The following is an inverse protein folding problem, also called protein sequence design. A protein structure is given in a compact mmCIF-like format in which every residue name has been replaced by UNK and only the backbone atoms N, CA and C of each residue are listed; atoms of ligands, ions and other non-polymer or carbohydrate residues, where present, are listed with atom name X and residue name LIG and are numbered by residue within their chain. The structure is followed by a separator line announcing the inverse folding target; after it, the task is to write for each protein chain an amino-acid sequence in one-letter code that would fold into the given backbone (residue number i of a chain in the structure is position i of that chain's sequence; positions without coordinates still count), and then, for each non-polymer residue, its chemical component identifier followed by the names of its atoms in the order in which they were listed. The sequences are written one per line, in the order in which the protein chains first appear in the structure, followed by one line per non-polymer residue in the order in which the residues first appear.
data_IF_010750800148
#
_entry.id   IF_010750800148
#
_cell.length_a   1.000
_cell.length_b   1.000
_cell.length_c   1.000
_cell.angle_alpha   90.00
_cell.angle_beta   90.00
_cell.angle_gamma   90.00
#
_symmetry.space_group_name_H-M   'P 1'
#
loop_
_entity.id
_entity.type
_entity.pdbx_description
1 polymer ?
#
# COMPACT_ATOMS: atom_id res chain seq x y z
N UNK A 1 -33.94 -28.65 -19.90
CA UNK A 1 -34.01 -28.11 -18.49
C UNK A 1 -32.23 -28.75 -18.16
N UNK A 2 -31.62 -27.71 -17.24
CA UNK A 2 -30.39 -27.60 -16.84
C UNK A 2 -29.72 -26.56 -17.38
N UNK A 3 -29.91 -25.44 -17.52
CA UNK A 3 -28.69 -24.54 -16.64
C UNK A 3 -27.37 -24.94 -16.74
N UNK A 4 -27.09 -24.07 -17.54
CA UNK A 4 -25.68 -23.60 -17.82
C UNK A 4 -25.20 -22.15 -17.09
N UNK A 5 -25.15 -21.76 -16.00
CA UNK A 5 -25.14 -20.56 -15.75
C UNK A 5 -23.43 -20.68 -15.41
N UNK A 6 -23.17 -19.42 -17.19
CA UNK A 6 -21.40 -18.81 -17.34
C UNK A 6 -22.01 -17.74 -16.40
N UNK A 7 -21.13 -18.32 -14.84
CA UNK A 7 -20.43 -16.58 -14.46
C UNK A 7 -19.56 -15.82 -15.20
N UNK A 8 -20.28 -14.92 -16.02
CA UNK A 8 -19.38 -14.26 -16.28
C UNK A 8 -18.67 -13.24 -15.03
N UNK A 9 -17.44 -13.53 -14.95
CA UNK A 9 -16.94 -12.29 -13.94
C UNK A 9 -16.57 -10.98 -15.04
N UNK A 10 -17.67 -10.37 -14.60
CA UNK A 10 -17.25 -8.75 -15.53
C UNK A 10 -16.34 -8.43 -13.86
N UNK A 11 -15.13 -8.34 -15.01
CA UNK A 11 -13.87 -7.40 -14.79
C UNK A 11 -14.46 -6.04 -14.95
N UNK A 12 -15.08 -5.34 -13.70
CA UNK A 12 -15.07 -3.88 -13.78
C UNK A 12 -14.01 -2.96 -13.96
N UNK A 13 -13.17 -2.48 -15.15
CA UNK A 13 -12.81 -1.52 -15.70
C UNK A 13 -13.49 -1.08 -16.41
N UNK A 14 -14.36 -0.72 -15.34
CA UNK A 14 -15.39 0.67 -16.14
C UNK A 14 -15.02 1.40 -16.34
N UNK A 15 -14.85 2.28 -17.49
CA UNK A 15 -14.07 2.73 -17.90
C UNK A 15 -15.73 3.85 -18.03
N UNK A 16 -16.02 4.85 -17.17
CA UNK A 16 -16.62 5.74 -16.95
C UNK A 16 -16.30 6.95 -16.09
N UNK A 17 -15.81 7.64 -16.98
CA UNK A 17 -15.67 9.35 -17.22
C UNK A 17 -16.64 9.84 -16.87
N UNK A 18 -17.75 9.48 -16.27
CA UNK A 18 -18.93 10.47 -15.88
C UNK A 18 -19.46 10.77 -14.72
N UNK A 19 -18.68 10.05 -13.33
CA UNK A 19 -18.93 11.02 -12.25
C UNK A 19 -17.42 11.13 -11.73
N UNK A 20 -16.41 11.32 -11.66
CA UNK A 20 -15.28 11.36 -11.24
C UNK A 20 -15.06 11.70 -9.23
N UNK A 21 -16.13 13.19 -9.34
CA UNK A 21 -16.43 13.89 -7.99
C UNK A 21 -17.22 12.46 -7.05
N UNK A 22 -18.22 11.48 -7.84
CA UNK A 22 -19.24 10.62 -6.87
C UNK A 22 -18.23 10.02 -6.80
N UNK A 23 -17.45 9.06 -7.58
CA UNK A 23 -16.42 8.15 -7.27
C UNK A 23 -15.27 8.57 -6.18
N UNK A 24 -14.97 9.44 -6.19
CA UNK A 24 -13.75 9.81 -5.28
C UNK A 24 -14.45 10.27 -3.55
N UNK A 25 -16.10 10.76 -3.80
CA UNK A 25 -16.88 11.18 -2.78
C UNK A 25 -17.12 9.94 -2.41
N UNK A 26 -17.43 8.57 -3.01
CA UNK A 26 -17.51 7.44 -2.15
C UNK A 26 -16.18 6.83 -1.59
N UNK A 27 -15.32 6.81 -2.50
CA UNK A 27 -13.71 6.30 -2.23
C UNK A 27 -13.24 7.19 -0.60
N UNK A 28 -13.51 8.42 -0.45
CA UNK A 28 -13.31 9.07 0.57
C UNK A 28 -13.90 8.54 2.04
N UNK A 29 -14.92 7.65 1.77
CA UNK A 29 -15.58 7.19 3.09
C UNK A 29 -15.27 6.24 3.56
N UNK A 30 -14.66 5.00 2.49
CA UNK A 30 -14.03 3.72 2.64
C UNK A 30 -12.70 3.88 3.49
N UNK A 31 -12.51 2.92 4.33
CA UNK A 31 -10.98 2.72 4.87
C UNK A 31 -10.00 2.50 4.14
N UNK A 32 -9.52 2.16 3.22
CA UNK A 32 -8.72 2.53 1.88
C UNK A 32 -9.33 2.52 0.53
N UNK A 33 -8.71 3.49 -0.14
CA UNK A 33 -8.59 3.92 -1.73
C UNK A 33 -7.49 4.00 -2.10
N UNK A 34 -6.92 4.24 -3.44
CA UNK A 34 -5.89 4.61 -4.11
C UNK A 34 -6.16 5.52 -5.19
N UNK A 35 -5.31 6.16 -5.65
CA UNK A 35 -5.34 7.08 -6.57
C UNK A 35 -3.93 7.47 -7.49
N UNK A 36 -4.34 6.77 -8.66
CA UNK A 36 -3.19 6.21 -9.63
C UNK A 36 -3.42 7.15 -10.46
N UNK A 37 -2.31 7.52 -10.60
CA UNK A 37 -2.29 8.74 -11.88
C UNK A 37 -1.47 8.02 -13.08
N UNK A 38 -1.73 7.95 -14.02
CA UNK A 38 -1.02 6.60 -15.82
C UNK A 38 -0.55 7.90 -16.55
N UNK A 39 0.22 7.82 -17.21
CA UNK A 39 0.55 8.31 -18.47
C UNK A 39 1.15 9.65 -18.25
N UNK A 40 1.88 9.90 -17.50
CA UNK A 40 2.31 11.28 -17.12
C UNK A 40 3.32 11.93 -18.27
N UNK A 41 3.64 13.07 -18.56
CA UNK A 41 4.34 13.58 -19.40
C UNK A 41 5.55 13.44 -19.30
N UNK A 42 6.63 13.25 -20.22
CA UNK A 42 7.45 13.53 -20.74
C UNK A 42 7.88 14.64 -19.90
N UNK A 43 9.32 14.72 -19.22
CA UNK A 43 9.86 16.18 -18.58
C UNK A 43 9.40 17.24 -19.69
N UNK A 44 9.00 18.00 -19.60
CA UNK A 44 8.81 19.36 -20.30
C UNK A 44 7.75 20.20 -19.40
N UNK A 45 8.17 21.52 -19.07
CA UNK A 45 7.54 22.44 -18.75
C UNK A 45 6.72 21.84 -17.00
N UNK A 46 7.72 22.86 -16.15
CA UNK A 46 6.90 23.29 -14.51
C UNK A 46 8.44 23.00 -13.74
N UNK A 47 8.46 23.79 -12.62
CA UNK A 47 8.95 23.68 -11.40
C UNK A 47 8.28 22.55 -10.84
N UNK A 48 7.14 23.02 -10.61
CA UNK A 48 6.13 22.32 -9.87
C UNK A 48 4.86 21.65 -10.83
N UNK A 49 4.18 20.85 -10.69
CA UNK A 49 2.83 20.13 -10.99
C UNK A 49 1.91 19.77 -10.05
N UNK A 50 0.71 20.12 -10.35
CA UNK A 50 -0.55 20.53 -9.21
C UNK A 50 -1.10 18.87 -10.10
N UNK A 51 -0.88 17.53 -9.37
CA UNK A 51 -1.87 16.30 -9.74
C UNK A 51 -2.96 16.63 -9.63
N UNK A 52 -3.71 17.07 -8.30
CA UNK A 52 -4.77 16.61 -7.92
C UNK A 52 -5.21 17.80 -6.92
N UNK A 53 -6.50 18.34 -7.59
CA UNK A 53 -7.25 18.90 -6.45
C UNK A 53 -8.38 18.69 -6.23
N UNK A 54 -8.81 18.33 -5.04
CA UNK A 54 -10.44 17.70 -4.46
C UNK A 54 -10.68 19.18 -3.51
N UNK A 55 -11.52 19.73 -3.55
CA UNK A 55 -12.15 20.88 -3.01
C UNK A 55 -13.79 20.35 -2.66
N UNK A 56 -14.20 20.89 -1.23
CA UNK A 56 -15.68 20.77 -0.85
C UNK A 56 -15.83 22.02 -0.43
N UNK A 57 -16.93 22.51 -1.06
CA UNK A 57 -18.00 23.53 -0.23
C UNK A 57 -18.94 22.88 0.92
N UNK A 58 -18.94 23.27 2.15
CA UNK A 58 -20.53 23.00 2.23
C UNK A 58 -21.32 24.51 2.54
N UNK A 59 -22.55 23.60 2.96
CA UNK A 59 -23.77 25.36 2.85
C UNK A 59 -23.11 26.18 4.39
N UNK A 60 -22.72 25.50 5.31
CA UNK A 60 -21.40 26.59 6.34
C UNK A 60 -20.34 27.41 6.02
N UNK A 61 -20.14 27.22 4.60
CA UNK A 61 -18.62 28.18 4.15
C UNK A 61 -17.48 26.92 5.02
N UNK A 62 -17.32 26.07 5.42
CA UNK A 62 -16.25 25.47 5.63
C UNK A 62 -16.01 24.70 4.10
N UNK A 63 -14.76 24.59 3.57
CA UNK A 63 -14.30 24.40 2.63
C UNK A 63 -13.61 23.52 3.16
N UNK A 64 -12.87 22.12 2.25
CA UNK A 64 -12.15 21.55 3.28
C UNK A 64 -11.26 21.51 1.52
N UNK A 65 -9.83 21.26 1.16
CA UNK A 65 -9.74 20.70 0.38
C UNK A 65 -8.42 19.39 0.49
N UNK A 66 -8.28 18.96 -0.52
CA UNK A 66 -6.71 17.47 -0.50
C UNK A 66 -6.45 18.52 -2.29
N UNK A 67 -5.31 18.59 -1.98
CA UNK A 67 -3.99 19.06 -3.00
C UNK A 67 -2.70 17.55 -3.24
N UNK A 68 -2.69 17.22 -4.25
CA UNK A 68 -1.50 16.53 -4.49
C UNK A 68 -0.79 17.24 -5.26
N UNK A 69 0.84 17.62 -5.22
CA UNK A 69 1.50 18.10 -5.91
C UNK A 69 2.87 17.53 -5.71
N UNK A 70 3.36 17.74 -6.89
CA UNK A 70 4.66 17.51 -7.52
C UNK A 70 5.77 18.19 -8.16
N UNK A 71 6.82 18.30 -6.76
CA UNK A 71 7.33 19.89 -7.19
C UNK A 71 8.98 19.19 -7.54
N UNK A 72 8.84 18.82 -9.08
CA UNK A 72 9.72 17.96 -9.73
C UNK A 72 11.53 18.47 -9.71
N UNK A 73 11.57 19.78 -9.30
CA UNK A 73 12.93 20.29 -9.25
C UNK A 73 13.42 20.23 -7.72
N UNK A 74 12.95 19.69 -6.72
CA UNK A 74 13.18 19.30 -5.29
C UNK A 74 12.92 17.90 -5.74
N UNK A 75 12.26 17.36 -6.70
CA UNK A 75 12.02 15.68 -6.39
C UNK A 75 10.97 15.51 -5.18
N UNK A 76 10.21 16.77 -4.85
CA UNK A 76 9.26 16.32 -3.61
C UNK A 76 7.73 16.16 -3.83
N UNK A 77 7.10 14.92 -3.32
CA UNK A 77 5.99 15.03 -3.54
C UNK A 77 5.10 15.25 -2.34
N UNK A 78 3.81 16.83 -2.46
CA UNK A 78 4.25 17.27 -1.46
C UNK A 78 2.28 17.21 -1.25
N UNK A 79 1.44 16.50 0.04
CA UNK A 79 0.10 16.33 0.42
C UNK A 79 -0.38 17.35 1.03
N UNK A 80 -1.01 18.13 1.03
CA UNK A 80 -1.68 19.24 1.53
C UNK A 80 -3.26 19.77 1.80
N UNK A 81 -3.64 19.78 2.67
CA UNK A 81 -5.24 19.69 3.21
C UNK A 81 -5.06 21.57 3.80
N UNK A 82 -6.64 21.82 4.14
CA UNK A 82 -6.63 22.85 4.84
C UNK A 82 -5.65 23.01 6.38
N UNK A 83 -5.58 21.83 6.74
CA UNK A 83 -5.03 22.08 8.67
C UNK A 83 -3.62 20.89 8.21
N UNK A 84 -3.39 20.97 6.79
CA UNK A 84 -2.07 19.37 7.51
C UNK A 84 -1.05 20.13 5.73
N UNK A 85 -0.14 19.94 6.41
CA UNK A 85 0.51 20.29 4.81
C UNK A 85 2.05 19.76 5.10
N UNK A 86 2.76 18.58 4.18
CA UNK A 86 3.62 17.69 4.18
C UNK A 86 4.11 17.56 3.11
N UNK A 87 5.20 16.23 3.24
CA UNK A 87 5.88 15.74 1.86
C UNK A 87 6.81 14.96 1.91
N UNK A 88 6.77 13.83 0.84
CA UNK A 88 8.05 13.04 0.51
C UNK A 88 8.94 13.42 -0.21
N UNK A 89 9.43 13.03 -0.28
CA UNK A 89 10.91 12.91 -0.68
C UNK A 89 11.18 12.01 -1.91
N UNK A 90 10.81 11.90 -2.98
CA UNK A 90 10.88 11.31 -4.47
C UNK A 90 12.38 10.87 -4.62
N UNK A 91 13.10 10.20 -4.71
CA UNK A 91 14.51 9.86 -5.02
C UNK A 91 14.56 9.73 -6.17
N UNK A 92 13.64 10.12 -7.09
CA UNK A 92 13.84 9.07 -8.99
C UNK A 92 15.46 9.27 -9.48
N UNK A 93 15.85 8.13 -9.96
CA UNK A 93 16.78 8.17 -10.40
C UNK A 93 17.48 9.19 -11.71
N UNK A 94 18.38 9.76 -11.53
CA UNK A 94 18.61 10.82 -12.82
C UNK A 94 18.44 10.43 -14.14
N UNK A 95 18.63 8.84 -13.98
CA UNK A 95 18.70 8.31 -15.59
C UNK A 95 17.58 7.84 -15.95
N UNK A 96 16.20 8.05 -14.73
CA UNK A 96 14.73 7.64 -15.47
C UNK A 96 14.34 9.08 -15.91
N UNK A 97 14.16 9.25 -16.90
CA UNK A 97 13.84 10.77 -17.82
C UNK A 97 11.88 10.26 -18.27
N UNK A 98 11.60 9.23 -17.49
CA UNK A 98 10.13 9.02 -17.68
C UNK A 98 9.54 8.06 -17.04
N UNK A 99 8.71 8.58 -15.65
CA UNK A 99 7.92 7.97 -15.19
C UNK A 99 6.60 7.22 -15.65
N UNK A 100 6.13 6.62 -15.33
CA UNK A 100 5.21 5.71 -15.93
C UNK A 100 4.22 5.87 -15.20
N UNK A 101 3.94 6.20 -13.99
CA UNK A 101 2.62 5.52 -13.02
C UNK A 101 3.17 6.02 -11.21
N UNK A 102 2.16 6.71 -11.07
CA UNK A 102 1.92 7.44 -9.37
C UNK A 102 1.01 6.79 -8.74
N UNK A 103 1.20 6.18 -7.49
CA UNK A 103 0.11 5.36 -6.61
C UNK A 103 -0.01 6.52 -5.54
N UNK A 104 -1.27 6.71 -4.99
CA UNK A 104 -1.17 7.39 -3.80
C UNK A 104 -2.05 6.50 -3.14
N UNK A 105 -1.68 5.44 -1.81
CA UNK A 105 -2.58 5.02 -1.31
C UNK A 105 -3.08 5.52 0.28
N UNK A 106 -3.92 5.36 0.31
CA UNK A 106 -4.75 6.06 1.44
C UNK A 106 -5.27 5.20 2.80
N UNK A 107 -4.81 5.13 3.92
CA UNK A 107 -5.65 4.14 4.91
C UNK A 107 -5.70 4.88 5.94
N UNK A 108 -7.21 4.90 5.89
CA UNK A 108 -7.90 5.79 7.30
C UNK A 108 -8.39 4.98 8.42
N UNK A 109 -7.68 4.98 9.54
CA UNK A 109 -8.13 4.85 10.85
C UNK A 109 -8.87 6.07 11.34
N UNK A 110 -9.12 5.63 12.64
CA UNK A 110 -10.16 6.44 13.49
C UNK A 110 -9.58 7.54 13.56
N UNK A 111 -8.21 7.92 14.04
CA UNK A 111 -8.13 9.23 13.72
C UNK A 111 -6.83 9.78 12.82
N UNK A 112 -6.30 8.57 12.32
CA UNK A 112 -5.28 9.45 11.53
C UNK A 112 -5.50 8.64 10.09
N UNK A 113 -4.99 9.34 8.87
CA UNK A 113 -4.53 8.67 7.56
C UNK A 113 -3.47 8.78 7.15
N UNK A 114 -2.88 7.35 7.03
CA UNK A 114 -1.52 6.89 6.70
C UNK A 114 -1.46 7.34 4.99
N UNK A 115 -0.76 8.14 4.35
CA UNK A 115 -0.65 7.84 2.82
C UNK A 115 0.68 7.26 2.54
N UNK A 116 0.65 6.44 1.67
CA UNK A 116 1.62 6.10 0.93
C UNK A 116 1.69 6.34 -0.08
N UNK A 117 3.17 6.41 -0.49
CA UNK A 117 3.35 6.72 -2.09
C UNK A 117 4.21 6.06 -2.55
N UNK A 118 3.65 5.38 -3.95
CA UNK A 118 4.57 4.19 -4.95
C UNK A 118 4.86 5.26 -6.36
N UNK A 119 5.90 5.15 -6.72
CA UNK A 119 6.25 5.56 -8.03
C UNK A 119 6.58 4.47 -8.75
N UNK A 120 6.44 4.05 -10.04
CA UNK A 120 6.79 2.91 -11.00
C UNK A 120 6.84 1.65 -9.96
N UNK A 121 6.11 0.85 -9.14
CA UNK A 121 6.24 0.11 -8.46
C UNK A 121 7.08 -0.07 -7.09
N UNK A 122 8.22 1.49 -7.13
CA UNK A 122 8.95 1.55 -6.48
C UNK A 122 8.35 2.41 -5.03
N UNK A 123 8.18 1.87 -3.83
CA UNK A 123 7.76 2.14 -2.47
C UNK A 123 8.64 4.03 -1.95
N UNK A 124 8.32 4.68 -1.89
CA UNK A 124 8.73 6.13 -1.49
C UNK A 124 8.93 6.37 -0.09
N UNK A 125 7.48 6.22 0.49
CA UNK A 125 7.68 6.54 2.12
C UNK A 125 6.24 7.32 2.08
N UNK A 126 5.83 7.59 3.35
CA UNK A 126 4.51 7.64 3.56
C UNK A 126 4.43 8.73 5.04
N UNK A 127 3.25 9.16 4.84
CA UNK A 127 2.87 10.64 5.83
C UNK A 127 1.70 10.04 6.36
N UNK A 128 1.58 11.02 7.97
CA UNK A 128 0.64 10.73 8.43
C UNK A 128 -0.28 12.32 8.47
N UNK A 129 -1.35 12.11 8.06
CA UNK A 129 -2.46 13.34 8.15
C UNK A 129 -2.98 12.50 9.53
N UNK A 130 -2.74 13.79 10.67
CA UNK A 130 -3.17 13.63 11.77
C UNK A 130 -5.28 13.65 12.05
N UNK A 131 -5.74 13.32 11.29
CA UNK A 131 -7.22 13.65 11.42
C UNK A 131 -7.47 12.58 9.86
N UNK A 132 -8.86 11.67 10.25
CA UNK A 132 -9.37 11.29 8.70
C UNK A 132 -9.88 11.73 8.15
N UNK A 133 -9.43 11.90 6.69
CA UNK A 133 -10.21 12.07 5.51
C UNK A 133 -11.51 12.61 5.18
N UNK A 134 -12.47 11.11 5.93
CA UNK A 134 -13.66 11.04 5.62
C UNK A 134 -14.07 12.09 7.21
N UNK A 135 -13.43 12.45 7.56
CA UNK A 135 -14.33 13.57 8.97
C UNK A 135 -13.77 14.85 7.78
N UNK A 136 -13.25 14.91 7.24
CA UNK A 136 -12.90 16.38 6.65
C UNK A 136 -13.62 16.52 5.08
N UNK A 137 -14.22 15.92 4.75
CA UNK A 137 -14.86 15.84 3.07
C UNK A 137 -16.36 14.96 3.75
N UNK A 138 -17.43 15.93 4.23
CA UNK A 138 -18.63 15.73 4.88
C UNK A 138 -19.58 14.85 3.35
N UNK A 139 -20.12 13.89 3.54
CA UNK A 139 -21.14 13.63 2.47
C UNK A 139 -22.38 14.12 1.79
N UNK A 140 -22.59 15.33 2.58
CA UNK A 140 -23.75 16.04 2.04
C UNK A 140 -23.35 17.06 1.09
N UNK A 141 -22.05 17.41 1.24
CA UNK A 141 -21.87 18.31 0.59
C UNK A 141 -21.28 18.48 -1.09
N UNK A 142 -21.43 19.20 -1.84
CA UNK A 142 -20.48 19.58 -3.76
C UNK A 142 -19.04 19.60 -3.28
N UNK A 143 -18.64 18.31 -3.59
CA UNK A 143 -17.13 18.07 -4.58
C UNK A 143 -16.94 18.05 -5.80
N UNK A 144 -15.92 19.05 -5.81
CA UNK A 144 -15.47 19.86 -6.98
C UNK A 144 -13.72 19.41 -7.29
N UNK A 145 -13.87 18.50 -8.26
CA UNK A 145 -11.97 17.84 -8.67
C UNK A 145 -11.61 18.90 -9.84
N UNK A 146 -10.38 19.14 -9.57
CA UNK A 146 -9.55 20.02 -10.32
C UNK A 146 -8.16 19.16 -10.26
N UNK A 147 -8.25 18.39 -12.03
CA UNK A 147 -7.18 17.45 -12.58
C UNK A 147 -6.56 18.49 -13.35
N UNK A 148 -5.26 17.80 -13.55
CA UNK A 148 -4.72 18.38 -14.76
C UNK A 148 -4.98 17.73 -16.26
N UNK A 149 -5.51 17.54 -16.97
CA UNK A 149 -6.20 16.78 -18.46
C UNK A 149 -4.42 15.78 -18.84
N UNK A 150 -3.15 16.32 -18.83
CA UNK A 150 -2.20 15.50 -19.28
C UNK A 150 -1.55 14.41 -18.69
N UNK A 151 -2.52 14.04 -17.79
CA UNK A 151 -2.23 11.93 -17.45
C UNK A 151 -3.97 11.46 -16.83
N UNK A 152 -4.23 10.44 -17.01
CA UNK A 152 -4.93 9.74 -16.29
C UNK A 152 -5.19 9.72 -15.16
N UNK A 153 -6.24 9.39 -14.60
CA UNK A 153 -6.95 9.50 -13.11
C UNK A 153 -7.56 8.55 -13.21
N UNK A 154 -7.41 7.73 -12.19
CA UNK A 154 -8.13 6.17 -11.75
C UNK A 154 -8.29 6.30 -10.36
N UNK A 155 -9.37 6.44 -9.40
CA UNK A 155 -9.78 5.98 -8.69
C UNK A 155 -9.84 4.39 -8.04
N UNK A 156 -9.13 4.38 -7.11
CA UNK A 156 -9.19 2.38 -6.89
C UNK A 156 -9.97 2.13 -5.21
N UNK A 157 -11.30 1.63 -5.38
CA UNK A 157 -11.56 1.23 -4.21
C UNK A 157 -10.66 0.06 -3.23
N UNK A 158 -9.92 -0.74 -4.16
CA UNK A 158 -9.46 -1.71 -2.84
C UNK A 158 -7.90 -1.41 -3.70
N UNK A 159 -6.89 -0.72 -2.73
CA UNK A 159 -5.85 -0.36 -3.43
C UNK A 159 -4.61 -1.77 -3.06
N UNK A 160 -5.34 -2.56 -2.83
CA UNK A 160 -4.69 -4.07 -2.17
C UNK A 160 -4.93 -5.45 -3.66
N UNK A 161 -5.55 -4.98 -3.97
CA UNK A 161 -5.58 -5.83 -5.53
C UNK A 161 -4.21 -5.33 -6.63
N UNK A 162 -4.44 -6.45 -7.19
CA UNK A 162 -3.41 -6.11 -8.28
C UNK A 162 -3.72 -5.46 -9.40
N UNK A 163 -3.78 -4.09 -8.92
CA UNK A 163 -4.04 -2.07 -10.05
C UNK A 163 -3.19 -2.63 -10.64
N UNK A 164 -2.06 -2.52 -10.90
CA UNK A 164 -0.70 -2.74 -11.87
C UNK A 164 -0.51 -4.15 -11.97
N UNK A 165 -1.12 -4.04 -13.58
CA UNK A 165 -0.53 -5.64 -14.34
C UNK A 165 0.90 -5.66 -14.33
N UNK A 166 2.01 -4.60 -14.63
CA UNK A 166 2.77 -4.72 -14.85
C UNK A 166 3.88 -4.15 -13.68
N UNK A 167 3.66 -4.67 -12.34
CA UNK A 167 4.56 -4.56 -11.26
C UNK A 167 5.04 -5.64 -11.55
N UNK A 168 5.94 -6.39 -12.06
CA UNK A 168 6.86 -7.41 -11.59
C UNK A 168 7.07 -7.65 -10.17
N UNK A 169 6.13 -8.41 -9.58
CA UNK A 169 6.41 -8.92 -8.00
C UNK A 169 7.89 -9.65 -8.43
N UNK A 170 8.96 -9.46 -8.86
CA UNK A 170 10.35 -9.63 -8.11
C UNK A 170 9.67 -10.12 -6.54
N UNK A 171 10.16 -11.26 -6.21
CA UNK A 171 9.84 -11.88 -4.51
C UNK A 171 11.13 -11.53 -4.14
N UNK A 172 11.15 -9.79 -3.78
CA UNK A 172 12.53 -9.51 -2.61
C UNK A 172 11.85 -9.51 -1.61
N UNK A 173 12.16 -11.04 -0.95
CA UNK A 173 12.15 -11.15 0.62
C UNK A 173 12.30 -10.10 1.21
N UNK A 174 11.43 -8.95 1.62
CA UNK A 174 11.68 -8.02 2.55
C UNK A 174 11.28 -7.66 3.42
N UNK A 175 11.78 -7.65 4.21
CA UNK A 175 11.47 -8.37 6.24
C UNK A 175 10.62 -7.06 6.70
N UNK A 176 9.43 -6.94 7.20
CA UNK A 176 8.86 -6.31 7.64
C UNK A 176 9.49 -6.35 8.98
N UNK A 177 9.81 -5.22 8.90
CA UNK A 177 10.24 -4.38 10.66
C UNK A 177 9.04 -3.92 11.13
N UNK A 178 8.65 -4.63 12.47
CA UNK A 178 7.34 -4.26 13.71
C UNK A 178 8.70 -2.54 14.10
N UNK A 179 8.58 -1.76 14.14
CA UNK A 179 8.65 -0.14 14.80
C UNK A 179 7.70 -0.70 15.73
N UNK A 180 8.67 -1.18 17.22
CA UNK A 180 8.11 -0.06 18.55
C UNK A 180 9.12 0.34 18.91
N UNK A 181 7.72 1.82 19.26
CA UNK A 181 8.51 3.20 20.31
C UNK A 181 9.16 3.47 21.17
N UNK A 182 10.26 4.05 20.96
CA UNK A 182 10.51 4.88 22.48
C UNK A 182 11.16 6.38 21.89
N UNK A 183 10.78 7.47 22.35
CA UNK A 183 11.10 8.33 22.73
C UNK A 183 12.43 8.63 22.77
N UNK A 184 13.41 9.96 21.92
CA UNK A 184 13.86 10.73 23.14
C UNK A 184 14.41 12.09 21.44
N UNK A 185 14.70 13.20 22.02
CA UNK A 185 14.63 14.04 21.44
C UNK A 185 15.57 15.19 21.13
N UNK A 186 16.48 15.42 20.44
CA UNK A 186 17.43 16.39 19.59
C UNK A 186 18.71 16.18 19.12
N UNK A 187 19.68 17.12 19.21
CA UNK A 187 19.76 17.15 17.28
C UNK A 187 21.50 17.38 16.82
N UNK A 188 21.89 16.81 16.19
CA UNK A 188 23.07 16.93 15.48
C UNK A 188 23.63 16.36 14.90
N UNK A 189 23.77 17.30 13.25
CA UNK A 189 25.10 17.08 12.19
C UNK A 189 25.23 15.82 11.56
N UNK A 190 24.79 15.85 9.93
CA UNK A 190 25.34 14.80 9.67
C UNK A 190 26.88 14.99 9.15
N UNK A 191 27.80 14.30 9.72
CA UNK A 191 29.21 13.83 8.92
C UNK A 191 29.42 12.71 9.96
N UNK A 192 29.89 12.06 9.43
CA UNK A 192 30.01 9.89 9.63
C UNK A 192 29.21 9.42 10.74
N UNK A 193 28.59 7.70 10.31
CA UNK A 193 28.39 6.85 10.90
C UNK A 193 29.20 6.76 11.96
N UNK A 194 29.22 6.37 13.20
CA UNK A 194 30.42 5.69 14.05
C UNK A 194 30.18 4.46 13.88
N UNK A 195 30.98 3.85 13.58
CA UNK A 195 31.27 2.71 14.03
C UNK A 195 30.74 2.58 15.07
N UNK A 196 29.83 1.90 15.70
CA UNK A 196 29.99 1.60 17.39
C UNK A 196 30.09 -0.11 17.13
N UNK A 197 31.80 -0.40 17.16
CA UNK A 197 32.39 -1.51 17.68
C UNK A 197 32.41 -1.79 18.59
N UNK A 198 30.85 -2.10 19.29
CA UNK A 198 30.70 -3.01 20.58
C UNK A 198 29.68 -3.92 20.39
N UNK A 199 30.35 -5.16 20.06
CA UNK A 199 29.93 -6.29 19.24
C UNK A 199 30.02 -7.16 20.76
N UNK A 200 28.79 -7.24 21.57
CA UNK A 200 29.44 -7.84 23.12
C UNK A 200 29.16 -9.24 22.26
N UNK A 201 29.96 -10.00 21.74
CA UNK A 201 30.06 -11.43 21.26
C UNK A 201 29.44 -12.42 22.24
N UNK A 202 28.79 -11.61 23.55
CA UNK A 202 28.13 -12.78 24.29
C UNK A 202 26.82 -12.53 24.40
N UNK A 203 26.49 -11.85 23.53
CA UNK A 203 25.01 -11.45 23.35
C UNK A 203 24.81 -12.38 21.82
N UNK A 204 25.59 -12.19 20.78
CA UNK A 204 25.85 -12.67 19.79
C UNK A 204 25.74 -14.18 19.73
N UNK A 205 26.38 -14.90 20.75
CA UNK A 205 26.50 -16.55 21.07
C UNK A 205 25.40 -17.08 21.79
N UNK A 206 24.87 -15.68 22.76
CA UNK A 206 23.97 -16.23 23.20
C UNK A 206 22.43 -16.15 22.57
N UNK A 207 22.09 -15.56 21.51
CA UNK A 207 21.30 -15.47 20.35
C UNK A 207 21.21 -16.69 19.15
N UNK A 208 22.53 -16.58 18.98
CA UNK A 208 22.94 -18.28 18.05
C UNK A 208 22.47 -19.55 19.12
N UNK A 209 23.12 -19.36 19.94
CA UNK A 209 22.69 -20.77 20.48
C UNK A 209 21.20 -21.25 21.24
N UNK A 210 20.19 -19.67 21.39
CA UNK A 210 19.09 -20.16 21.65
C UNK A 210 18.17 -20.28 20.25
N UNK A 211 18.65 -19.91 19.23
CA UNK A 211 18.40 -20.02 17.76
C UNK A 211 18.60 -21.32 17.52
N UNK A 212 20.02 -22.01 17.54
CA UNK A 212 20.20 -23.49 17.58
C UNK A 212 19.34 -24.40 18.05
N UNK A 213 18.57 -24.21 19.60
CA UNK A 213 17.97 -24.83 20.40
C UNK A 213 16.25 -25.18 19.81
N UNK A 214 15.92 -23.57 19.50
CA UNK A 214 14.85 -23.59 18.66
C UNK A 214 14.42 -24.50 17.30
N UNK A 215 15.43 -24.34 16.12
CA UNK A 215 15.43 -25.23 15.02
C UNK A 215 15.59 -26.63 15.50
N UNK A 216 16.06 -27.17 16.22
CA UNK A 216 16.28 -28.37 16.72
C UNK A 216 14.97 -28.72 17.54
N UNK A 217 14.16 -27.47 17.97
CA UNK A 217 12.64 -28.47 18.77
C UNK A 217 12.01 -28.40 17.05
N UNK A 218 12.38 -27.21 16.56
CA UNK A 218 11.25 -27.37 15.47
C UNK A 218 11.29 -28.57 14.16
N UNK A 219 12.91 -29.00 14.02
CA UNK A 219 12.86 -30.14 13.61
C UNK A 219 12.14 -31.53 14.12
N UNK A 220 12.34 -31.38 15.16
CA UNK A 220 11.46 -32.81 16.45
C UNK A 220 10.11 -32.94 15.93
N UNK A 221 8.91 -31.50 15.98
CA UNK A 221 8.19 -31.22 15.52
C UNK A 221 7.98 -32.01 14.34
N UNK A 222 8.83 -31.51 13.54
CA UNK A 222 8.24 -31.80 12.08
C UNK A 222 8.54 -33.23 11.71
N UNK A 223 9.05 -33.60 12.28
CA UNK A 223 9.52 -35.07 12.81
C UNK A 223 8.33 -35.68 12.86
N UNK A 224 7.79 -35.43 13.83
CA UNK A 224 6.24 -35.94 14.83
C UNK A 224 5.25 -35.72 14.02
N UNK A 225 4.90 -34.41 13.09
CA UNK A 225 4.10 -34.53 12.53
C UNK A 225 3.74 -35.73 10.89
N UNK A 226 4.93 -35.33 10.80
CA UNK A 226 5.35 -36.46 9.39
C UNK A 226 4.80 -37.87 9.84
N UNK A 227 5.94 -37.99 11.32
CA UNK A 227 5.20 -39.64 11.26
C UNK A 227 3.32 -39.57 11.77
N UNK A 228 2.96 -38.26 12.34
CA UNK A 228 1.46 -38.48 12.09
C UNK A 228 0.71 -38.79 11.10
N UNK A 229 1.18 -37.88 10.11
CA UNK A 229 0.66 -37.51 8.62
C UNK A 229 1.01 -39.04 7.92
N UNK A 230 2.16 -39.75 8.62
CA UNK A 230 1.85 -41.02 7.49
C UNK A 230 0.97 -42.10 8.65
N UNK A 231 0.85 -42.01 9.43
CA UNK A 231 -0.08 -42.91 10.53
C UNK A 231 -1.47 -42.03 10.04
N UNK A 232 -2.18 -41.43 9.63
CA UNK A 232 -3.04 -41.06 9.31
C UNK A 232 -3.49 -41.51 7.63
N UNK A 233 -2.17 -41.24 6.59
CA UNK A 233 -2.21 -42.49 5.37
C UNK A 233 -2.67 -43.71 5.42
N UNK A 234 -2.37 -44.31 6.34
CA UNK A 234 -2.08 -45.92 6.52
C UNK A 234 -3.75 -46.15 7.30
N UNK A 235 -4.27 -45.20 7.93
CA UNK A 235 -5.46 -45.30 8.41
C UNK A 235 -6.56 -45.28 7.15
N UNK A 236 -6.32 -44.23 6.17
CA UNK A 236 -7.07 -43.96 5.09
C UNK A 236 -6.77 -45.12 3.83
N UNK A 237 -5.65 -46.13 3.86
CA UNK A 237 -5.67 -47.28 2.92
C UNK A 237 -5.93 -48.12 3.49
N UNK A 238 -6.39 -48.32 4.79
CA UNK A 238 -6.94 -49.57 5.41
C UNK A 238 -8.23 -49.69 5.67
N UNK A 239 -8.75 -48.66 5.33
CA UNK A 239 -10.51 -47.89 5.35
C UNK A 239 -11.29 -48.45 4.08
N UNK A 240 -11.58 -49.89 4.20
CA UNK A 240 -12.54 -50.94 3.27
C UNK A 240 -13.68 -49.79 2.77
N UNK A 241 -14.23 -48.81 3.04
CA UNK A 241 -15.68 -48.17 3.20
C UNK A 241 -14.85 -46.74 1.83
N UNK A 242 -13.69 -46.35 1.81
CA UNK A 242 -13.29 -45.61 1.12
C UNK A 242 -12.72 -46.06 -0.13
N UNK A 243 -12.86 -47.27 -0.86
CA UNK A 243 -12.26 -48.32 -2.04
C UNK A 243 -13.33 -47.68 -3.22
N UNK A 244 -13.17 -46.38 -4.04
CA UNK A 244 -13.95 -46.43 -4.83
C UNK A 244 -14.27 -47.54 -5.52
N UNK A 245 -15.32 -48.19 -5.66
CA UNK A 245 -15.63 -49.55 -6.34
C UNK A 245 -16.47 -50.71 -5.95
N UNK A 246 -17.53 -50.77 -5.47
CA UNK A 246 -18.42 -52.00 -5.14
C UNK A 246 -19.76 -51.17 -5.63
N UNK A 247 -20.03 -51.04 -6.97
CA UNK A 247 -21.31 -50.96 -7.73
C UNK A 247 -21.95 -52.26 -7.15
N UNK A 248 -23.35 -52.24 -6.59
CA UNK A 248 -24.12 -53.82 -6.62
C UNK A 248 -24.36 -53.62 -8.11
#
# INVERSE_FOLDING_TARGET
MRELILTLLVLSVTSELKNLDATLKTALQNDKFGLLFEELPNQQYGNTEILFVGNQEDEMQRSSSLEIIWERARNKFIIKTNQYKDYIHVNVPRNQTKLQSIFVKFEQYHRVTIVSLEVDCVPYGRLIIPQRLAQLFNKASIFKITKNEKFLLAIVANPESNVRKNCLVDDAMMAQESIAANNDLTPTIRGDIPIIHDCDDNVLLKSISQLIALIKKLQEELEAQRAETRALRQILENCDPCRPGEKH
#
